data_IF_136446440959
#
_entry.id   IF_136446440959
#
_cell.length_a   1.000
_cell.length_b   1.000
_cell.length_c   1.000
_cell.angle_alpha   90.00
_cell.angle_beta   90.00
_cell.angle_gamma   90.00
#
_symmetry.space_group_name_H-M   'P 1'
#
loop_
_entity.id
_entity.type
_entity.pdbx_description
1 polymer ?
#
# COMPACT_ATOMS: atom_id res chain seq x y z
N UNK A 1 -5.27 14.48 5.31
CA UNK A 1 -3.82 15.01 5.17
C UNK A 1 -3.80 16.33 3.74
N UNK A 2 -4.10 17.23 3.74
CA UNK A 2 -3.50 17.68 2.47
C UNK A 2 -2.49 17.04 1.49
N UNK A 3 -3.19 16.24 0.46
CA UNK A 3 -1.77 15.89 -0.44
C UNK A 3 -1.75 16.52 -1.73
N UNK A 4 -0.61 17.07 -1.58
CA UNK A 4 0.03 18.12 -3.04
C UNK A 4 0.71 17.47 -3.70
N UNK A 5 0.23 17.22 -5.30
CA UNK A 5 0.56 16.71 -6.16
C UNK A 5 1.85 17.04 -6.37
N UNK A 6 2.61 18.07 -5.98
CA UNK A 6 3.99 18.80 -6.02
C UNK A 6 4.91 17.85 -5.09
N UNK A 7 4.40 17.51 -3.92
CA UNK A 7 5.34 16.81 -2.93
C UNK A 7 5.08 15.55 -3.67
N UNK A 8 3.94 14.61 -3.92
CA UNK A 8 4.18 13.31 -4.53
C UNK A 8 5.18 13.20 -5.66
N UNK A 9 5.27 14.30 -6.84
CA UNK A 9 5.99 14.38 -8.07
C UNK A 9 7.04 14.26 -7.61
N UNK A 10 7.68 14.68 -6.34
CA UNK A 10 8.98 14.74 -5.60
C UNK A 10 9.51 13.40 -4.84
N UNK A 11 8.98 13.26 -4.54
CA UNK A 11 8.72 11.81 -4.05
C UNK A 11 9.35 10.97 -4.61
N UNK A 12 8.38 10.75 -6.14
CA UNK A 12 8.77 9.49 -7.23
C UNK A 12 9.71 10.08 -7.87
N UNK A 13 10.34 10.89 -8.10
CA UNK A 13 11.30 11.93 -9.02
C UNK A 13 12.86 11.09 -8.86
N UNK A 14 12.96 10.06 -7.64
CA UNK A 14 13.96 9.04 -7.82
C UNK A 14 13.76 8.12 -6.91
N UNK A 15 12.12 7.55 -7.60
CA UNK A 15 11.70 6.23 -7.16
C UNK A 15 11.67 4.99 -7.80
N UNK A 16 11.62 4.25 -7.56
CA UNK A 16 11.65 2.20 -8.29
C UNK A 16 10.86 3.02 -9.33
N UNK A 17 9.46 3.52 -8.89
CA UNK A 17 7.92 3.29 -9.52
C UNK A 17 7.90 4.42 -10.60
N UNK A 18 9.27 5.39 -10.50
CA UNK A 18 8.82 6.71 -11.74
C UNK A 18 8.03 6.16 -12.70
N UNK A 19 8.41 5.70 -13.39
CA UNK A 19 8.00 5.13 -14.58
C UNK A 19 6.33 4.50 -14.44
N UNK A 20 5.50 4.34 -13.98
CA UNK A 20 4.42 3.70 -13.39
C UNK A 20 3.87 5.11 -13.25
N UNK A 21 4.27 6.01 -12.12
CA UNK A 21 3.57 7.08 -11.73
C UNK A 21 3.89 8.19 -12.77
N UNK A 22 4.40 8.33 -13.52
CA UNK A 22 5.23 9.13 -14.70
C UNK A 22 3.73 8.85 -15.97
N UNK A 23 3.81 7.93 -15.84
CA UNK A 23 2.82 7.48 -17.15
C UNK A 23 0.97 7.56 -16.67
N UNK A 24 0.83 7.46 -15.27
CA UNK A 24 0.02 8.15 -15.85
C UNK A 24 -0.85 9.36 -15.75
N UNK A 25 -2.11 9.64 -15.84
CA UNK A 25 -2.62 10.93 -15.90
C UNK A 25 -2.87 11.71 -14.13
N UNK A 26 -2.68 12.73 -14.05
CA UNK A 26 -3.04 13.62 -12.97
C UNK A 26 -4.29 13.29 -12.42
N UNK A 27 -5.57 13.13 -12.88
CA UNK A 27 -7.09 12.80 -13.10
C UNK A 27 -6.40 11.39 -12.28
N UNK A 28 -5.90 10.26 -12.41
CA UNK A 28 -5.47 8.99 -12.18
C UNK A 28 -4.61 9.53 -11.02
N UNK A 29 -3.68 9.96 -10.58
CA UNK A 29 -2.68 10.47 -9.32
C UNK A 29 -3.49 10.88 -8.73
N UNK A 30 -4.80 11.16 -8.72
CA UNK A 30 -5.36 12.07 -7.45
C UNK A 30 -6.38 11.17 -7.25
N UNK A 31 -6.86 10.15 -8.36
CA UNK A 31 -8.06 9.48 -7.86
C UNK A 31 -7.33 7.90 -7.33
N UNK A 32 -5.91 8.33 -7.33
CA UNK A 32 -5.04 6.93 -6.49
C UNK A 32 -4.96 6.88 -5.05
N UNK A 33 -4.28 8.56 -5.01
CA UNK A 33 -4.04 8.86 -3.52
C UNK A 33 -5.09 9.43 -2.75
N UNK A 34 -6.61 9.76 -3.17
CA UNK A 34 -7.52 9.48 -2.55
C UNK A 34 -7.60 8.71 -2.54
N UNK A 35 -7.63 7.44 -2.70
CA UNK A 35 -8.21 5.66 -2.18
C UNK A 35 -7.10 5.63 -1.53
N UNK A 36 -5.99 5.80 -1.74
CA UNK A 36 -5.33 5.37 -1.11
C UNK A 36 -4.93 6.40 0.36
N UNK A 37 -5.36 6.82 0.39
CA UNK A 37 -5.36 8.45 1.89
C UNK A 37 -6.58 7.49 2.34
N UNK A 38 -7.96 6.74 2.23
CA UNK A 38 -8.93 6.27 2.34
C UNK A 38 -8.32 4.97 3.40
N UNK A 39 -7.93 3.99 2.32
CA UNK A 39 -6.84 2.76 2.87
C UNK A 39 -6.41 3.19 4.19
N UNK A 40 -5.06 3.79 3.90
CA UNK A 40 -4.32 3.98 5.38
C UNK A 40 -5.10 4.58 6.41
N UNK A 41 -5.66 5.57 6.54
CA UNK A 41 -6.75 6.09 7.32
C UNK A 41 -7.71 5.10 7.89
N UNK A 42 -7.99 3.93 6.96
CA UNK A 42 -8.93 2.75 7.72
C UNK A 42 -7.93 2.16 8.72
N UNK A 43 -6.75 1.94 8.62
CA UNK A 43 -5.94 1.09 9.24
C UNK A 43 -6.03 1.41 11.02
N UNK A 44 -5.05 0.81 11.87
CA UNK A 44 -5.65 0.86 12.93
C UNK A 44 -3.48 1.65 13.34
N UNK A 45 -3.17 2.58 13.30
CA UNK A 45 -2.18 3.18 13.35
C UNK A 45 -2.05 4.57 14.55
N UNK A 46 -1.01 4.36 15.62
CA UNK A 46 -0.88 5.65 16.09
C UNK A 46 -0.42 6.98 16.09
N UNK A 47 -1.62 7.87 15.94
CA UNK A 47 -1.37 9.11 16.00
C UNK A 47 -0.54 10.05 16.25
N UNK A 48 1.16 9.24 16.26
CA UNK A 48 2.22 10.68 16.81
C UNK A 48 2.69 10.76 15.81
N UNK A 49 3.44 12.25 16.01
CA UNK A 49 3.88 12.71 14.64
C UNK A 49 4.84 11.67 13.63
N UNK A 50 6.05 10.93 14.31
CA UNK A 50 6.61 9.67 13.65
C UNK A 50 5.40 9.14 12.73
N UNK A 51 4.60 8.83 13.23
CA UNK A 51 3.54 7.92 12.07
C UNK A 51 2.88 8.96 10.84
N UNK A 52 2.57 10.29 11.51
CA UNK A 52 2.44 11.01 10.36
C UNK A 52 3.15 10.70 9.19
N UNK A 53 4.72 11.00 9.05
CA UNK A 53 5.46 11.08 8.10
C UNK A 53 5.36 10.13 7.09
N UNK A 54 5.29 8.92 8.15
CA UNK A 54 5.05 7.27 7.98
C UNK A 54 3.71 6.94 7.24
N UNK A 55 2.79 7.50 7.37
CA UNK A 55 1.77 7.54 6.40
C UNK A 55 1.40 8.09 5.54
N UNK A 56 2.15 9.44 5.20
CA UNK A 56 1.99 9.96 4.39
C UNK A 56 2.69 8.93 2.42
N UNK A 57 4.27 8.18 3.62
CA UNK A 57 4.67 7.36 2.26
C UNK A 57 4.10 6.62 1.98
N UNK A 58 3.22 5.74 3.11
CA UNK A 58 2.51 4.64 2.84
C UNK A 58 1.44 4.58 1.99
N UNK A 59 0.84 6.20 1.99
CA UNK A 59 -0.36 6.40 0.64
C UNK A 59 0.59 6.81 -0.59
N UNK A 60 1.51 7.26 -0.88
CA UNK A 60 2.63 7.38 -1.67
C UNK A 60 2.81 6.05 -2.52
N UNK A 61 3.19 4.76 -1.17
CA UNK A 61 3.51 3.52 -2.10
C UNK A 61 1.95 2.82 -2.25
N UNK A 62 0.97 3.17 -1.27
CA UNK A 62 -0.03 2.50 -2.06
C UNK A 62 -1.15 3.19 -3.02
N UNK A 63 -0.97 4.41 -3.22
CA UNK A 63 -1.32 4.87 -4.75
C UNK A 63 -0.47 4.35 -6.10
N UNK A 64 0.71 4.50 -5.80
CA UNK A 64 1.36 3.97 -7.07
C UNK A 64 1.22 2.34 -7.27
N UNK A 65 0.89 1.53 -6.08
CA UNK A 65 0.94 0.37 -6.38
C UNK A 65 -0.61 -0.02 -6.87
N UNK A 66 -1.58 0.90 -6.41
CA UNK A 66 -3.07 0.41 -7.66
C UNK A 66 -2.71 1.19 -8.80
N UNK A 67 -2.05 1.95 -9.32
CA UNK A 67 -1.41 2.90 -10.59
C UNK A 67 -0.95 1.79 -11.64
N UNK A 68 -0.27 0.77 -10.99
CA UNK A 68 0.46 -0.45 -11.59
C UNK A 68 -1.04 -1.05 -12.69
N UNK A 69 -0.01 -1.56 -13.67
CA UNK A 69 -0.69 -2.59 -14.39
C UNK A 69 0.02 -3.96 -14.30
N UNK A 70 -0.61 -5.20 -14.02
CA UNK A 70 0.28 -6.14 -14.06
C UNK A 70 -0.14 -7.18 -12.43
N UNK A 71 0.15 -8.52 -12.59
CA UNK A 71 0.33 -8.92 -11.23
C UNK A 71 1.79 -9.31 -10.84
N UNK A 72 2.27 -8.53 -10.18
CA UNK A 72 3.82 -9.17 -9.53
C UNK A 72 3.37 -10.41 -8.14
N UNK A 73 3.86 -11.19 -7.95
CA UNK A 73 3.99 -12.55 -7.01
C UNK A 73 3.73 -11.55 -5.45
N UNK A 74 4.19 -10.64 -5.06
CA UNK A 74 4.20 -9.26 -4.09
C UNK A 74 2.58 -8.44 -3.93
N UNK A 75 2.39 -8.72 -5.36
CA UNK A 75 0.71 -7.77 -5.29
C UNK A 75 -0.21 -9.02 -5.04
N UNK A 76 0.16 -10.34 -5.16
CA UNK A 76 -1.13 -11.72 -5.20
C UNK A 76 -0.93 -12.25 -3.30
N UNK A 77 0.28 -12.06 -3.10
CA UNK A 77 0.26 -11.74 -1.64
C UNK A 77 0.02 -10.97 -0.75
N UNK A 78 0.02 -9.64 -1.03
CA UNK A 78 -0.93 -8.64 -0.48
C UNK A 78 -2.26 -8.53 -0.70
N UNK A 79 -3.26 -9.43 -2.09
CA UNK A 79 -3.78 -9.76 -1.60
C UNK A 79 -4.68 -10.80 -1.42
N UNK A 80 -4.00 -11.47 -0.63
CA UNK A 80 -3.95 -12.79 0.29
C UNK A 80 -3.80 -13.98 0.01
N UNK A 81 -3.21 -14.30 -1.68
CA UNK A 81 -2.39 -15.38 -1.99
C UNK A 81 -1.53 -15.80 -0.56
N UNK A 82 -1.31 -17.51 -0.18
CA UNK A 82 -0.04 -17.63 0.39
C UNK A 82 -0.12 -19.27 -0.10
N UNK A 83 0.88 -19.57 -0.06
CA UNK A 83 1.98 -20.94 -0.61
C UNK A 83 1.44 -21.71 0.42
N UNK A 84 1.09 -22.77 0.66
CA UNK A 84 0.71 -24.15 1.28
C UNK A 84 0.94 -25.30 0.80
N UNK A 85 2.00 -25.83 1.73
CA UNK A 85 1.90 -27.26 1.10
C UNK A 85 0.62 -28.41 1.47
N UNK A 86 0.93 -29.00 0.75
CA UNK A 86 -0.39 -30.22 1.02
C UNK A 86 0.68 -31.59 0.52
N UNK A 87 -0.27 -32.95 1.30
CA UNK A 87 0.72 -34.28 1.13
C UNK A 87 0.58 -34.63 -0.45
N UNK A 88 -0.22 -33.58 -1.83
CA UNK A 88 0.20 -33.96 -2.76
C UNK A 88 0.82 -32.75 -3.56
N UNK A 89 1.19 -31.95 -3.09
CA UNK A 89 1.88 -30.73 -3.59
C UNK A 89 2.23 -29.30 -3.28
N UNK A 90 2.77 -28.23 -4.10
CA UNK A 90 2.06 -26.82 -3.53
C UNK A 90 1.12 -26.64 -4.17
N UNK A 91 0.24 -26.41 -2.82
CA UNK A 91 -1.08 -25.21 -3.93
C UNK A 91 -1.14 -23.69 -3.14
N UNK A 92 -1.77 -23.09 -3.63
CA UNK A 92 -2.72 -21.66 -3.02
C UNK A 92 -3.75 -22.22 -2.61
N UNK A 93 -3.46 -20.83 -0.95
CA UNK A 93 -4.85 -20.57 -0.58
C UNK A 93 -5.11 -19.14 -0.63
N UNK A 94 -6.38 -18.65 -0.45
CA UNK A 94 -6.37 -17.34 -0.33
C UNK A 94 -6.88 -16.97 0.86
N UNK A 95 -6.34 -16.13 1.74
CA UNK A 95 -6.70 -15.26 2.72
C UNK A 95 -7.41 -14.08 3.07
N UNK A 96 -7.87 -13.89 3.97
CA UNK A 96 -8.75 -12.54 4.20
C UNK A 96 -7.22 -11.84 4.55
N UNK A 97 -6.96 -10.90 3.94
CA UNK A 97 -6.31 -9.81 4.01
C UNK A 97 -6.34 -9.11 5.87
N UNK A 98 -5.08 -9.21 6.05
CA UNK A 98 -4.83 -8.96 7.91
C UNK A 98 -5.82 -7.94 8.21
N UNK A 99 -6.16 -6.50 7.56
CA UNK A 99 -6.61 -5.36 8.09
C UNK A 99 -7.60 -4.99 6.64
N UNK A 100 -8.30 -6.34 6.02
CA UNK A 100 -9.66 -5.76 5.52
C UNK A 100 -8.97 -5.45 4.07
N UNK A 101 -8.10 -4.41 4.03
CA UNK A 101 -8.30 -4.09 2.29
C UNK A 101 -6.64 -4.77 1.82
N UNK A 102 -6.00 -5.04 0.70
CA UNK A 102 -4.45 -5.41 0.23
C UNK A 102 -4.16 -4.03 0.12
N UNK A 103 -2.73 -4.08 1.00
CA UNK A 103 -1.84 -3.54 1.23
C UNK A 103 -0.88 -3.40 0.30
N UNK A 104 0.13 -2.18 -0.40
CA UNK A 104 1.18 -2.66 -0.90
C UNK A 104 2.15 -3.00 -0.12
N UNK A 105 3.05 -3.61 -0.22
CA UNK A 105 4.10 -4.18 0.52
C UNK A 105 5.14 -3.53 0.77
N UNK A 106 5.50 -2.18 0.05
CA UNK A 106 6.37 -0.98 0.60
C UNK A 106 5.47 0.40 1.82
N UNK A 107 3.74 -0.08 1.91
CA UNK A 107 3.67 0.61 2.23
C UNK A 107 3.42 0.11 3.64
N UNK A 108 3.16 -0.72 3.58
CA UNK A 108 2.82 -1.76 5.38
C UNK A 108 4.47 -1.64 5.72
N UNK A 109 5.74 -1.57 5.02
CA UNK A 109 6.77 -1.35 5.38
C UNK A 109 6.92 -0.53 6.14
N UNK A 110 6.61 0.74 5.01
CA UNK A 110 6.65 2.31 6.01
C UNK A 110 6.00 2.09 7.19
N UNK A 111 4.73 1.76 7.65
CA UNK A 111 3.97 1.41 8.59
C UNK A 111 4.85 0.95 9.74
N UNK A 112 5.59 0.54 9.49
CA UNK A 112 6.34 -0.55 10.28
C UNK A 112 6.54 -0.18 11.29
N UNK A 113 6.20 -1.02 12.54
CA UNK A 113 5.88 0.06 14.43
C UNK A 113 5.18 1.01 14.40
N UNK A 114 4.02 1.04 13.69
CA UNK A 114 2.98 2.06 13.85
C UNK A 114 1.70 1.93 14.02
N UNK A 115 1.64 0.25 13.29
CA UNK A 115 0.35 -0.37 13.42
C UNK A 115 0.14 -0.83 14.87
N UNK A 116 -1.16 -0.52 15.76
CA UNK A 116 -1.52 -1.26 16.70
C UNK A 116 -2.29 -2.79 16.54
N UNK A 117 -1.50 -3.88 16.82
CA UNK A 117 -2.18 -5.32 17.03
C UNK A 117 -3.64 -5.18 17.96
N UNK A 118 -3.46 -4.28 18.91
CA UNK A 118 -4.48 -4.73 19.78
C UNK A 118 -5.66 -4.20 19.87
N UNK A 119 -6.31 -3.49 18.66
CA UNK A 119 -7.63 -2.85 17.81
C UNK A 119 -8.33 -4.09 17.12
N UNK A 120 -7.86 -5.27 17.11
CA UNK A 120 -8.67 -6.07 16.36
C UNK A 120 -9.49 -6.53 17.53
N UNK A 121 -11.02 -6.88 17.76
CA UNK A 121 -11.63 -7.53 19.18
C UNK A 121 -12.86 -7.78 17.82
#
# INVERSE_FOLDING_TARGET
>A
MNIDLTSVNNYFNTHLDKATWTAAADDEKTAALSTAEMEINSLPISNSALAASKRQIAVYEQAVWRLRTGTRREDLQAQGVKSVRNPSGVAETYGIPTFGIPLAPRARAALNGCMSLGAIR
#
